data_IF_616280775112
#
_entry.id   IF_616280775112
#
_cell.length_a   1.000
_cell.length_b   1.000
_cell.length_c   1.000
_cell.angle_alpha   90.00
_cell.angle_beta   90.00
_cell.angle_gamma   90.00
#
_symmetry.space_group_name_H-M   'P 1'
#
loop_
_entity.id
_entity.type
_entity.pdbx_description
1 polymer ?
#
# COMPACT_ATOMS: atom_id res chain seq x y z
N UNK A 1 -22.16 36.88 -58.85
CA UNK A 1 -21.43 35.98 -57.28
C UNK A 1 -21.89 34.86 -57.20
N UNK A 2 -20.49 33.91 -57.39
CA UNK A 2 -20.29 32.32 -56.50
C UNK A 2 -20.73 31.28 -57.11
N UNK A 3 -20.68 30.92 -58.08
CA UNK A 3 -20.52 29.10 -58.68
C UNK A 3 -19.53 28.17 -57.05
N UNK A 4 -20.11 27.23 -57.14
CA UNK A 4 -19.49 26.20 -56.40
C UNK A 4 -20.06 25.20 -57.24
N UNK A 5 -18.86 24.40 -57.99
CA UNK A 5 -19.55 23.09 -58.61
C UNK A 5 -18.67 22.20 -57.16
N UNK A 6 -19.39 21.02 -57.25
CA UNK A 6 -19.11 20.25 -56.37
C UNK A 6 -18.33 19.30 -56.97
N UNK A 7 -16.87 18.98 -56.62
CA UNK A 7 -16.14 18.18 -56.53
C UNK A 7 -15.94 16.93 -55.79
N UNK A 8 -15.95 16.01 -57.00
CA UNK A 8 -16.08 14.33 -56.75
C UNK A 8 -14.48 13.87 -56.36
N UNK A 9 -14.05 13.32 -55.15
CA UNK A 9 -13.10 13.11 -54.98
C UNK A 9 -12.30 11.97 -55.64
N UNK A 10 -11.15 12.04 -56.51
CA UNK A 10 -10.93 10.93 -57.77
C UNK A 10 -9.71 10.23 -56.86
N UNK A 11 -9.76 9.28 -57.18
CA UNK A 11 -8.75 8.43 -56.10
C UNK A 11 -7.32 8.27 -56.74
N UNK A 12 -6.61 9.02 -55.69
CA UNK A 12 -4.89 9.01 -56.15
C UNK A 12 -4.55 7.66 -56.23
N UNK A 13 -3.83 7.18 -57.16
CA UNK A 13 -3.27 5.34 -57.01
C UNK A 13 -1.78 6.09 -56.28
N UNK A 14 -1.43 4.89 -54.73
CA UNK A 14 -0.04 5.18 -55.07
C UNK A 14 0.15 5.34 -53.04
N UNK A 15 -0.76 4.39 -52.06
CA UNK A 15 -0.65 4.86 -51.21
C UNK A 15 0.54 3.40 -50.41
N UNK A 16 1.47 3.66 -49.65
CA UNK A 16 1.76 2.13 -49.13
C UNK A 16 1.12 1.35 -48.10
N UNK A 17 1.18 0.30 -48.13
CA UNK A 17 0.21 -0.61 -47.41
C UNK A 17 0.22 -0.15 -46.03
N UNK A 18 -1.16 -0.39 -45.51
CA UNK A 18 -1.60 -0.43 -44.31
C UNK A 18 -0.20 -0.63 -43.42
N UNK A 19 -0.33 0.33 -42.40
CA UNK A 19 0.56 0.17 -41.38
C UNK A 19 0.03 -0.48 -39.79
N UNK A 20 -0.20 -2.14 -39.87
CA UNK A 20 -0.48 -2.50 -39.26
C UNK A 20 0.25 -3.15 -38.53
N UNK A 21 -0.15 -2.21 -36.78
CA UNK A 21 0.86 -2.40 -36.08
C UNK A 21 1.19 -3.71 -35.43
N UNK A 22 2.35 -3.92 -35.51
CA UNK A 22 2.51 -5.61 -34.99
C UNK A 22 1.97 -6.10 -34.03
N UNK A 23 1.05 -7.38 -34.03
CA UNK A 23 0.30 -8.10 -32.78
C UNK A 23 1.03 -8.82 -32.19
N UNK A 24 1.35 -8.55 -31.04
CA UNK A 24 2.15 -9.01 -29.99
C UNK A 24 1.32 -9.99 -29.17
N UNK A 25 1.78 -11.33 -29.09
CA UNK A 25 1.20 -12.57 -28.36
C UNK A 25 1.23 -11.48 -26.64
N UNK A 26 2.07 -11.47 -26.06
CA UNK A 26 2.69 -11.27 -24.88
C UNK A 26 2.97 -9.97 -24.49
N UNK A 27 2.36 -8.75 -23.67
CA UNK A 27 3.04 -7.59 -23.26
C UNK A 27 3.10 -8.11 -21.61
N UNK A 28 4.61 -7.73 -21.86
CA UNK A 28 5.26 -7.76 -20.25
C UNK A 28 5.15 -6.00 -20.06
N UNK A 29 5.09 -5.89 -18.50
CA UNK A 29 4.74 -4.97 -17.65
C UNK A 29 5.75 -5.41 -16.74
N UNK A 30 6.52 -4.44 -16.64
CA UNK A 30 7.55 -5.05 -15.27
C UNK A 30 7.52 -3.25 -14.14
N UNK A 31 6.44 -3.59 -13.20
CA UNK A 31 6.83 -2.52 -12.01
C UNK A 31 8.26 -1.91 -11.84
N UNK A 32 8.42 -0.69 -11.85
CA UNK A 32 9.82 -0.74 -11.17
C UNK A 32 10.23 1.21 -10.78
N UNK A 33 10.50 1.17 -9.35
CA UNK A 33 10.42 2.48 -9.03
C UNK A 33 11.71 2.91 -9.66
N UNK A 34 11.46 4.48 -9.63
CA UNK A 34 12.38 5.54 -10.28
C UNK A 34 13.90 4.85 -10.12
N UNK A 35 14.07 4.92 -8.89
CA UNK A 35 15.49 4.51 -8.67
C UNK A 35 16.03 3.45 -8.49
N UNK A 36 15.23 2.70 -9.33
CA UNK A 36 16.14 1.29 -9.48
C UNK A 36 16.47 0.80 -10.82
N UNK A 37 17.60 1.84 -10.85
CA UNK A 37 18.10 1.73 -12.18
C UNK A 37 19.08 0.38 -12.70
N UNK A 38 19.69 -0.25 -11.36
CA UNK A 38 20.57 -1.75 -11.30
C UNK A 38 19.75 -2.56 -11.56
N UNK A 39 18.39 -2.71 -10.89
CA UNK A 39 17.00 -4.05 -11.37
C UNK A 39 16.46 -4.03 -12.41
N UNK A 40 16.35 -2.51 -13.26
CA UNK A 40 16.26 -2.52 -14.83
C UNK A 40 17.28 -3.22 -15.78
N UNK A 41 18.46 -2.49 -14.98
CA UNK A 41 19.97 -3.08 -15.89
C UNK A 41 19.92 -4.83 -15.98
N UNK A 42 19.56 -5.24 -14.31
CA UNK A 42 19.65 -6.78 -14.31
C UNK A 42 18.74 -7.43 -15.16
N UNK A 43 18.24 -7.07 -15.10
CA UNK A 43 16.58 -7.66 -16.42
C UNK A 43 17.30 -7.43 -17.82
N UNK A 44 17.42 -6.41 -18.35
CA UNK A 44 18.13 -6.28 -19.48
C UNK A 44 19.36 -7.19 -19.88
N UNK A 45 19.83 -7.63 -18.97
CA UNK A 45 21.27 -8.09 -18.90
C UNK A 45 20.97 -9.87 -18.91
N UNK A 46 19.53 -10.23 -18.43
CA UNK A 46 19.10 -11.27 -18.27
C UNK A 46 17.89 -11.81 -19.45
N UNK A 47 16.88 -12.29 -19.02
CA UNK A 47 15.87 -12.39 -19.47
C UNK A 47 15.56 -11.52 -21.02
N UNK A 48 14.91 -10.49 -20.39
CA UNK A 48 14.86 -9.16 -21.41
C UNK A 48 15.87 -9.14 -22.65
N UNK A 49 17.21 -9.45 -22.65
CA UNK A 49 18.39 -9.16 -23.32
C UNK A 49 18.48 -10.68 -24.13
N UNK A 50 17.78 -11.75 -23.61
CA UNK A 50 17.49 -13.27 -24.20
C UNK A 50 16.68 -12.86 -25.53
N UNK A 51 15.13 -12.35 -25.17
CA UNK A 51 13.86 -12.48 -25.99
C UNK A 51 14.34 -11.43 -26.77
N UNK A 52 14.79 -9.89 -26.65
CA UNK A 52 15.49 -9.04 -27.84
C UNK A 52 15.96 -9.87 -28.63
N UNK A 53 16.97 -11.03 -28.48
CA UNK A 53 17.65 -11.56 -29.80
C UNK A 53 17.11 -12.57 -30.21
N UNK A 54 16.35 -13.49 -29.40
CA UNK A 54 15.72 -14.68 -29.47
C UNK A 54 15.10 -14.90 -30.40
N UNK A 55 14.97 -15.42 -32.35
CA UNK A 55 14.60 -15.19 -33.56
C UNK A 55 12.68 -15.44 -32.82
N UNK A 56 12.70 -16.32 -32.38
CA UNK A 56 11.18 -16.63 -31.81
C UNK A 56 10.65 -15.88 -31.06
N UNK A 57 11.23 -15.04 -30.08
CA UNK A 57 10.90 -14.48 -29.07
C UNK A 57 10.47 -12.72 -29.66
N UNK A 58 11.68 -12.27 -30.15
CA UNK A 58 11.63 -10.78 -30.64
C UNK A 58 10.72 -10.13 -31.47
N UNK A 59 9.66 -11.04 -31.90
CA UNK A 59 8.38 -10.26 -32.38
C UNK A 59 6.46 -10.73 -31.81
N UNK A 60 6.96 -11.58 -30.70
CA UNK A 60 6.21 -11.88 -30.46
C UNK A 60 6.14 -11.49 -29.03
N UNK A 61 7.13 -11.23 -28.21
CA UNK A 61 6.79 -10.23 -26.73
C UNK A 61 7.58 -9.02 -26.47
N UNK A 62 6.90 -7.92 -26.38
CA UNK A 62 6.92 -6.69 -25.79
C UNK A 62 6.87 -6.87 -24.78
N UNK A 63 8.34 -5.82 -23.85
CA UNK A 63 8.39 -5.81 -22.76
C UNK A 63 8.81 -4.42 -21.95
N UNK A 64 8.16 -3.44 -21.14
CA UNK A 64 7.97 -2.34 -21.39
C UNK A 64 7.91 -2.06 -19.24
N UNK A 65 9.17 -1.68 -18.53
CA UNK A 65 9.43 -0.71 -17.54
C UNK A 65 8.07 0.17 -17.61
N UNK A 66 7.83 -0.04 -16.25
CA UNK A 66 6.57 1.29 -15.93
C UNK A 66 7.12 1.88 -14.79
N UNK A 67 7.05 3.12 -14.90
CA UNK A 67 7.81 4.38 -14.09
C UNK A 67 6.93 5.65 -14.32
N UNK A 68 6.53 5.91 -12.74
CA UNK A 68 5.71 6.88 -12.31
C UNK A 68 6.69 8.10 -12.87
N UNK A 69 6.03 8.91 -13.72
CA UNK A 69 6.50 10.27 -14.33
C UNK A 69 6.81 11.23 -13.24
N UNK A 70 6.50 11.30 -11.88
CA UNK A 70 6.40 12.40 -10.92
C UNK A 70 7.17 11.47 -9.63
N UNK A 71 8.66 11.80 -9.33
CA UNK A 71 8.69 12.12 -8.02
C UNK A 71 8.21 12.24 -6.71
N UNK A 72 8.42 12.00 -5.68
CA UNK A 72 7.34 12.23 -4.52
C UNK A 72 8.27 13.20 -4.11
N UNK A 73 7.57 14.52 -3.82
CA UNK A 73 8.41 16.13 -4.10
C UNK A 73 8.40 15.90 -2.22
N UNK A 74 8.08 15.37 -1.48
CA UNK A 74 8.15 15.61 0.11
C UNK A 74 9.50 14.74 0.28
N UNK A 75 10.85 15.33 0.70
CA UNK A 75 11.46 14.47 2.05
C UNK A 75 11.32 13.61 2.48
N UNK A 76 11.29 11.99 3.16
CA UNK A 76 11.48 11.36 3.51
C UNK A 76 11.20 11.17 4.96
N UNK A 77 11.91 12.59 5.71
CA UNK A 77 12.34 12.65 6.87
C UNK A 77 11.04 13.63 6.79
N UNK A 78 9.65 14.18 6.46
CA UNK A 78 9.14 14.75 6.77
C UNK A 78 7.75 14.43 6.11
N UNK A 79 7.93 13.19 5.61
CA UNK A 79 6.88 11.74 5.58
C UNK A 79 6.00 11.41 6.34
N UNK A 80 4.70 11.62 6.66
CA UNK A 80 3.47 10.72 7.45
C UNK A 80 4.32 9.39 7.76
N UNK A 81 4.61 8.93 6.01
CA UNK A 81 5.17 7.14 6.61
C UNK A 81 6.00 7.17 5.44
N UNK A 82 6.77 6.22 5.35
CA UNK A 82 7.81 6.29 4.04
C UNK A 82 7.46 5.88 2.80
N UNK A 83 6.15 4.92 2.72
CA UNK A 83 5.39 4.47 1.65
C UNK A 83 4.97 5.32 1.06
N UNK A 84 4.16 6.58 1.58
CA UNK A 84 3.32 7.47 0.81
C UNK A 84 4.32 8.44 0.64
N UNK A 85 3.34 10.04 0.01
CA UNK A 85 3.99 11.13 -0.63
C UNK A 85 3.70 12.07 0.71
N UNK A 86 2.80 11.76 1.48
CA UNK A 86 2.29 12.64 2.54
C UNK A 86 3.09 13.70 3.40
N UNK A 87 3.03 15.03 3.23
CA UNK A 87 3.30 15.63 4.38
C UNK A 87 3.26 15.77 5.33
N UNK A 88 4.30 15.25 6.83
CA UNK A 88 3.86 15.43 8.27
C UNK A 88 3.79 17.38 8.31
N UNK A 89 2.66 17.35 8.38
CA UNK A 89 1.52 18.82 9.10
C UNK A 89 1.57 18.87 10.83
N UNK A 90 2.93 18.85 11.56
CA UNK A 90 3.41 19.28 12.73
C UNK A 90 3.58 20.60 12.14
N UNK A 91 3.29 21.17 14.12
CA UNK A 91 3.42 22.72 14.38
C UNK A 91 4.42 22.48 16.11
N UNK A 92 4.93 23.30 15.95
CA UNK A 92 5.45 24.11 16.69
C UNK A 92 5.06 23.54 17.92
N UNK A 93 5.58 23.20 19.45
CA UNK A 93 4.76 22.86 20.64
C UNK A 93 5.64 22.92 21.95
N UNK A 94 4.94 23.62 23.00
CA UNK A 94 5.88 23.90 24.11
C UNK A 94 6.13 22.77 24.89
N UNK A 95 7.43 23.01 24.83
CA UNK A 95 8.24 21.88 26.02
C UNK A 95 7.57 21.43 26.89
N UNK A 96 7.65 20.05 27.56
CA UNK A 96 6.54 19.51 28.83
C UNK A 96 5.32 19.96 28.90
N UNK A 97 4.79 20.49 27.92
CA UNK A 97 3.27 20.83 27.71
C UNK A 97 2.72 19.55 28.16
N UNK A 98 1.72 19.49 28.88
CA UNK A 98 0.77 18.06 28.91
C UNK A 98 -0.60 18.67 28.18
N UNK A 99 -0.76 17.83 27.34
CA UNK A 99 -2.08 18.01 27.07
C UNK A 99 -2.79 16.55 27.01
N UNK A 100 -4.18 16.78 26.56
CA UNK A 100 -4.77 16.02 26.77
C UNK A 100 -5.80 15.48 25.64
N UNK A 101 -5.80 14.43 25.27
CA UNK A 101 -6.33 14.37 23.44
C UNK A 101 -7.54 14.81 23.46
N UNK A 102 -8.63 14.17 24.84
CA UNK A 102 -10.04 14.63 24.53
C UNK A 102 -10.10 15.98 25.32
N UNK A 103 -10.80 16.86 24.96
CA UNK A 103 -11.85 17.78 25.88
C UNK A 103 -13.04 18.08 25.53
N UNK A 104 -14.06 17.74 26.47
CA UNK A 104 -15.71 17.33 26.02
C UNK A 104 -15.92 19.14 27.23
N UNK A 105 -16.47 19.65 25.87
CA UNK A 105 -17.28 20.92 26.03
C UNK A 105 -18.54 20.62 26.84
N UNK A 106 -19.17 19.16 26.69
CA UNK A 106 -20.49 19.56 27.39
C UNK A 106 -20.75 17.95 28.10
N UNK A 107 -20.82 18.23 29.18
CA UNK A 107 -20.63 16.61 30.08
C UNK A 107 -22.23 15.69 29.58
N UNK A 108 -23.05 16.63 29.37
CA UNK A 108 -24.69 16.17 28.55
C UNK A 108 -24.44 15.60 27.45
N UNK A 109 -23.24 15.71 26.52
CA UNK A 109 -23.25 14.48 25.25
C UNK A 109 -22.94 13.10 25.88
N UNK A 110 -22.27 13.16 26.69
CA UNK A 110 -22.02 11.46 27.49
C UNK A 110 -23.20 10.54 27.44
N UNK A 111 -23.52 9.51 26.92
CA UNK A 111 -24.37 8.35 26.81
C UNK A 111 -23.71 7.29 26.83
N UNK A 112 -25.05 6.50 27.96
CA UNK A 112 -24.69 4.70 28.02
C UNK A 112 -24.22 4.24 26.71
N UNK A 113 -22.55 3.73 26.77
CA UNK A 113 -22.62 2.36 26.08
C UNK A 113 -23.29 1.26 26.07
N UNK A 114 -23.76 0.94 24.47
CA UNK A 114 -24.41 -0.28 24.81
C UNK A 114 -23.43 -1.71 24.63
N UNK A 115 -21.78 -1.52 24.50
CA UNK A 115 -20.94 -2.42 24.49
C UNK A 115 -20.22 -2.17 25.26
N UNK A 116 -19.37 -3.41 26.13
CA UNK A 116 -18.23 -3.54 26.92
C UNK A 116 -16.96 -3.30 26.89
N UNK A 117 -16.74 -2.85 25.57
CA UNK A 117 -15.41 -2.56 25.12
C UNK A 117 -15.58 -1.18 24.10
N UNK A 118 -14.44 -0.45 23.84
CA UNK A 118 -14.56 0.74 22.77
C UNK A 118 -13.10 0.97 23.44
N UNK A 119 -12.48 1.21 21.75
CA UNK A 119 -11.52 1.74 20.98
C UNK A 119 -10.95 2.31 20.67
N UNK A 120 -9.66 2.95 20.57
CA UNK A 120 -9.03 4.46 19.48
C UNK A 120 -8.14 4.01 19.42
N UNK A 121 -7.76 3.77 17.75
CA UNK A 121 -6.61 3.32 17.16
C UNK A 121 -5.77 4.83 16.76
N UNK A 122 -4.52 5.19 17.01
CA UNK A 122 -3.66 6.07 17.08
C UNK A 122 -2.47 6.00 16.31
N UNK A 123 -1.87 7.02 15.92
CA UNK A 123 -0.45 6.60 15.03
C UNK A 123 0.13 7.87 15.65
N UNK A 124 1.65 7.90 16.31
CA UNK A 124 2.66 8.68 16.64
C UNK A 124 3.19 8.91 15.12
N UNK A 125 3.61 10.11 15.08
CA UNK A 125 4.15 11.13 14.28
C UNK A 125 5.13 11.75 14.25
N UNK A 126 5.59 11.79 15.96
CA UNK A 126 6.53 12.43 16.74
C UNK A 126 6.73 12.08 17.67
N UNK A 127 7.94 11.57 18.43
CA UNK A 127 7.97 10.63 19.67
C UNK A 127 7.40 11.49 20.91
N UNK A 128 6.63 10.65 21.57
CA UNK A 128 5.22 11.02 23.09
C UNK A 128 5.79 10.32 24.09
N UNK A 129 5.12 11.02 25.48
CA UNK A 129 5.31 10.25 26.30
C UNK A 129 3.28 10.43 27.17
N UNK A 130 3.22 9.04 26.69
CA UNK A 130 2.09 8.87 27.62
C UNK A 130 2.21 9.04 28.94
N UNK A 131 1.18 10.28 29.68
CA UNK A 131 1.38 10.31 31.17
C UNK A 131 0.21 9.98 31.75
N UNK A 132 -0.72 10.26 31.10
CA UNK A 132 -2.34 9.33 32.14
C UNK A 132 -3.11 8.92 30.91
N UNK A 133 -3.91 7.91 31.75
CA UNK A 133 -5.14 7.26 31.13
C UNK A 133 -6.23 8.25 31.85
N UNK A 134 -7.15 8.11 30.78
CA UNK A 134 -8.38 8.76 31.64
C UNK A 134 -9.99 7.58 31.28
N UNK A 135 -11.09 7.98 31.63
CA UNK A 135 -11.98 7.47 31.95
C UNK A 135 -13.47 8.27 31.72
N UNK A 136 -14.07 8.51 31.22
CA UNK A 136 -15.42 8.87 31.68
C UNK A 136 -16.04 8.48 33.26
N UNK A 137 -16.56 8.96 34.23
CA UNK A 137 -17.51 8.28 35.01
C UNK A 137 -18.87 7.86 34.46
N UNK A 138 -19.55 6.59 34.80
CA UNK A 138 -20.91 5.98 34.44
C UNK A 138 -21.84 5.94 36.27
N UNK A 139 -21.32 6.52 36.52
CA UNK A 139 -22.65 6.38 38.01
C UNK A 139 -23.64 8.38 37.96
N UNK A 140 -24.53 8.15 38.52
CA UNK A 140 -25.44 9.56 38.59
C UNK A 140 -24.88 10.53 39.25
N UNK A 141 -24.26 10.11 40.26
CA UNK A 141 -23.28 11.37 41.08
C UNK A 141 -21.90 11.66 40.32
N UNK A 142 -21.56 11.01 39.26
CA UNK A 142 -20.27 11.13 38.52
C UNK A 142 -19.28 10.06 39.14
N UNK A 143 -19.64 9.48 40.11
CA UNK A 143 -18.62 7.83 40.46
C UNK A 143 -18.99 6.82 39.37
N UNK A 144 -18.44 5.66 39.89
CA UNK A 144 -17.63 4.15 38.88
C UNK A 144 -18.87 3.34 39.47
N UNK A 145 -20.15 2.67 39.18
CA UNK A 145 -20.93 1.51 39.59
C UNK A 145 -20.28 0.43 39.41
N UNK A 146 -19.21 0.23 38.35
CA UNK A 146 -18.09 -0.53 38.28
C UNK A 146 -16.41 -0.69 37.68
N UNK A 147 -15.99 -1.67 37.62
CA UNK A 147 -14.62 -1.84 37.25
C UNK A 147 -14.07 -1.76 35.72
N UNK A 148 -13.63 -0.22 35.39
CA UNK A 148 -13.36 -0.50 34.14
C UNK A 148 -11.89 0.14 33.94
N UNK A 149 -11.11 -1.46 32.95
CA UNK A 149 -9.52 -1.07 32.78
C UNK A 149 -9.45 0.22 31.43
N UNK A 150 -8.70 0.44 31.71
CA UNK A 150 -7.79 1.12 30.56
C UNK A 150 -6.45 1.20 30.09
N UNK A 151 -6.48 0.03 28.73
CA UNK A 151 -5.31 -0.38 28.35
C UNK A 151 -4.69 -0.04 26.80
N UNK A 152 -3.20 0.57 26.87
CA UNK A 152 -2.88 0.84 26.00
C UNK A 152 -1.90 -0.31 25.36
N UNK A 153 -2.50 -0.93 23.82
CA UNK A 153 -1.58 -2.03 23.18
C UNK A 153 -1.11 -1.14 22.15
N UNK A 154 0.31 -1.85 22.05
CA UNK A 154 1.12 -1.82 20.46
C UNK A 154 0.11 -2.66 19.70
N UNK A 155 0.11 -2.26 18.47
CA UNK A 155 -0.17 -3.04 17.35
C UNK A 155 0.98 -4.40 17.08
N UNK A 156 -0.14 -5.67 17.49
CA UNK A 156 0.58 -6.91 17.32
C UNK A 156 1.22 -7.46 18.60
N UNK A 157 0.42 -6.57 19.56
CA UNK A 157 1.30 -7.27 20.80
C UNK A 157 -0.28 -7.65 21.92
N UNK A 158 -0.19 -8.82 22.39
CA UNK A 158 -1.43 -8.95 23.13
C UNK A 158 -0.72 -8.26 24.99
N UNK A 159 0.36 -8.42 25.38
CA UNK A 159 0.40 -7.50 26.52
C UNK A 159 0.50 -5.91 25.99
N UNK A 160 -0.34 -5.47 27.61
CA UNK A 160 -0.66 -3.53 27.33
C UNK A 160 0.49 -3.35 27.42
N UNK A 161 1.25 -2.30 26.83
CA UNK A 161 2.43 -1.42 26.68
C UNK A 161 2.45 -0.63 28.65
N UNK A 162 0.93 0.14 28.95
CA UNK A 162 0.36 0.64 29.62
C UNK A 162 -1.19 0.44 30.63
N UNK A 163 -1.23 0.11 31.53
CA UNK A 163 -2.86 0.27 31.87
C UNK A 163 -2.96 0.66 33.33
N UNK A 164 -4.48 1.58 32.92
CA UNK A 164 -5.11 1.83 34.30
C UNK A 164 -6.16 0.85 34.71
N UNK A 165 -6.67 0.98 36.23
CA UNK A 165 -7.51 0.38 36.08
C UNK A 165 -8.72 1.47 37.23
N UNK A 166 -9.76 1.50 36.89
CA UNK A 166 -10.67 2.71 37.57
C UNK A 166 -12.13 2.00 38.53
N UNK A 167 -12.26 2.55 39.64
CA UNK A 167 -13.28 1.64 40.75
C UNK A 167 -13.96 2.97 41.64
N UNK A 168 -15.21 2.86 42.21
CA UNK A 168 -15.51 3.25 43.10
C UNK A 168 -14.27 3.70 44.09
N UNK A 169 -13.47 2.74 45.01
CA UNK A 169 -12.52 2.64 45.90
C UNK A 169 -11.16 3.85 45.37
N UNK A 170 -10.84 3.81 44.47
CA UNK A 170 -9.80 4.20 43.17
C UNK A 170 -10.46 4.85 42.28
N UNK A 171 -10.77 5.66 41.93
CA UNK A 171 -11.28 6.52 40.71
C UNK A 171 -10.20 7.03 40.14
N UNK A 172 -8.93 7.71 40.86
CA UNK A 172 -8.12 8.67 40.30
C UNK A 172 -8.77 10.15 40.25
N UNK A 173 -7.87 11.10 39.90
CA UNK A 173 -7.83 12.75 39.65
C UNK A 173 -9.35 13.22 38.40
N UNK A 174 -10.04 13.80 39.39
CA UNK A 174 -10.89 14.44 38.47
C UNK A 174 -11.27 15.86 37.43
N UNK A 175 -10.40 15.88 36.49
CA UNK A 175 -10.23 16.55 35.48
C UNK A 175 -10.83 16.95 34.25
N UNK A 176 -11.73 18.29 33.56
CA UNK A 176 -12.29 18.40 32.75
C UNK A 176 -13.95 17.04 32.74
N UNK A 177 -14.30 16.82 33.76
CA UNK A 177 -15.08 15.77 33.16
C UNK A 177 -14.82 14.48 33.54
N UNK A 178 -13.49 14.47 33.20
CA UNK A 178 -13.18 12.58 33.00
C UNK A 178 -12.65 12.72 34.62
N UNK A 179 -12.13 10.89 35.01
CA UNK A 179 -11.08 10.29 35.91
C UNK A 179 -9.62 10.40 34.90
N UNK A 180 -8.65 10.33 35.97
CA UNK A 180 -7.49 9.98 35.18
C UNK A 180 -6.68 9.52 36.43
N UNK A 181 -5.14 8.84 35.76
CA UNK A 181 -4.79 8.15 36.86
C UNK A 181 -3.48 8.22 35.93
N UNK A 182 -2.21 8.25 36.72
CA UNK A 182 -0.71 8.08 35.96
C UNK A 182 -0.67 6.88 35.67
N UNK A 183 0.34 6.44 34.58
CA UNK A 183 0.90 5.30 34.14
C UNK A 183 2.29 5.63 34.34
N UNK A 184 2.76 4.28 34.21
CA UNK A 184 4.17 4.71 34.00
C UNK A 184 4.50 4.76 32.30
N UNK A 185 5.84 5.71 32.53
CA UNK A 185 5.91 6.88 31.33
C UNK A 185 6.86 5.77 30.56
N UNK A 186 6.67 5.55 28.97
CA UNK A 186 7.16 4.94 28.42
C UNK A 186 7.09 6.01 27.01
N UNK A 187 7.90 6.01 26.15
CA UNK A 187 8.40 7.21 24.88
C UNK A 187 8.19 6.27 23.98
N UNK A 188 6.47 6.86 23.33
CA UNK A 188 6.06 6.22 22.01
C UNK A 188 7.13 6.97 20.69
N UNK A 189 7.76 6.15 20.17
CA UNK A 189 8.62 6.64 18.76
C UNK A 189 7.36 7.00 17.72
N UNK A 190 8.36 7.85 17.01
CA UNK A 190 7.50 7.87 15.46
C UNK A 190 7.38 6.80 14.77
N UNK A 191 5.96 6.47 14.23
CA UNK A 191 5.77 4.86 13.49
C UNK A 191 5.30 4.53 14.32
N UNK A 192 4.98 4.41 15.92
CA UNK A 192 4.63 3.22 16.70
C UNK A 192 2.60 3.75 16.46
N UNK A 193 1.92 2.17 16.26
CA UNK A 193 0.79 2.29 16.02
C UNK A 193 -0.03 1.70 17.59
N UNK A 194 -0.78 2.33 18.22
CA UNK A 194 -1.41 1.94 18.54
C UNK A 194 -2.69 2.01 19.19
N UNK A 195 -3.31 1.24 19.77
CA UNK A 195 -4.67 1.18 20.32
C UNK A 195 -5.08 1.19 21.53
N UNK A 196 -5.85 2.16 22.23
CA UNK A 196 -6.14 2.63 23.64
C UNK A 196 -7.76 1.88 23.63
N UNK A 197 -7.60 0.67 24.46
CA UNK A 197 -8.70 0.32 24.87
C UNK A 197 -9.32 0.66 26.55
N UNK A 198 -10.26 0.80 26.48
CA UNK A 198 -11.59 0.56 27.32
C UNK A 198 -12.10 -0.11 27.36
N UNK A 199 -12.26 -0.93 28.86
CA UNK A 199 -13.20 -2.08 29.06
C UNK A 199 -13.32 -2.46 30.10
N UNK A 200 -14.63 -2.44 30.27
CA UNK A 200 -15.83 -2.43 31.73
C UNK A 200 -16.22 -4.26 31.54
N UNK A 201 -16.57 -4.64 32.43
CA UNK A 201 -16.83 -6.22 33.12
C UNK A 201 -18.23 -6.33 32.47
N UNK A 202 -19.45 -5.16 32.49
CA UNK A 202 -20.88 -5.10 32.09
C UNK A 202 -20.35 -4.35 31.41
N UNK A 203 -21.81 -4.71 29.92
CA UNK A 203 -22.34 -4.09 28.89
C UNK A 203 -22.71 -2.34 28.79
N UNK A 204 -23.22 -2.11 30.15
CA UNK A 204 -23.77 -0.86 30.82
C UNK A 204 -22.46 0.08 31.48
N UNK A 205 -21.35 -0.49 32.01
CA UNK A 205 -20.22 -0.34 32.42
C UNK A 205 -19.27 0.78 31.58
N UNK A 206 -19.89 1.17 30.66
CA UNK A 206 -19.07 2.31 29.57
C UNK A 206 -19.58 3.66 29.29
N UNK A 207 -19.89 4.81 30.08
CA UNK A 207 -20.42 6.05 29.28
C UNK A 207 -19.14 6.49 27.95
N UNK A 208 -19.84 6.91 26.68
CA UNK A 208 -19.12 7.10 25.37
C UNK A 208 -20.01 8.57 24.70
N UNK A 209 -18.52 8.96 24.10
CA UNK A 209 -18.95 10.41 22.99
C UNK A 209 -19.32 9.85 21.86
N UNK A 210 -19.87 10.45 21.21
CA UNK A 210 -19.96 10.36 19.57
C UNK A 210 -18.69 11.15 19.10
N UNK A 211 -18.40 11.01 18.32
CA UNK A 211 -16.73 11.51 17.65
C UNK A 211 -17.09 13.05 17.24
N UNK A 212 -17.88 12.76 16.48
CA UNK A 212 -18.67 14.32 16.11
C UNK A 212 -19.15 15.44 17.02
N UNK A 213 -19.04 15.39 18.17
CA UNK A 213 -19.62 15.59 19.41
C UNK A 213 -18.07 16.39 19.93
N UNK A 214 -16.76 15.97 19.70
CA UNK A 214 -15.88 16.35 20.58
C UNK A 214 -14.76 16.42 19.30
N UNK A 215 -13.77 17.36 20.08
CA UNK A 215 -12.05 17.77 19.46
C UNK A 215 -11.75 16.83 20.04
N UNK A 216 -11.05 16.11 19.26
CA UNK A 216 -9.16 15.43 19.53
C UNK A 216 -8.29 16.04 19.04
N UNK A 217 -7.80 16.61 20.38
CA UNK A 217 -5.93 17.49 20.16
C UNK A 217 -5.01 16.26 19.86
N UNK A 218 -4.46 16.56 18.80
CA UNK A 218 -3.18 15.96 17.90
C UNK A 218 -1.62 16.44 18.17
N UNK A 219 -2.04 17.09 19.45
CA UNK A 219 -0.76 17.65 19.63
C UNK A 219 -0.09 18.54 18.83
N UNK A 220 -0.62 19.58 18.29
CA UNK A 220 -0.29 19.99 16.78
C UNK A 220 0.75 19.18 15.72
N UNK A 221 0.01 17.99 15.45
CA UNK A 221 -0.07 16.73 14.48
C UNK A 221 1.13 15.68 15.08
N UNK A 222 1.35 15.96 16.18
CA UNK A 222 2.19 14.43 16.27
C UNK A 222 1.30 13.30 16.64
N UNK A 223 -0.03 13.54 16.72
CA UNK A 223 -0.55 12.26 16.85
C UNK A 223 -1.65 12.36 15.29
N UNK A 224 -1.83 10.84 15.18
CA UNK A 224 -3.15 10.75 13.42
C UNK A 224 -3.41 9.67 14.68
N UNK A 225 -5.26 10.37 14.37
CA UNK A 225 -6.17 9.00 15.35
C UNK A 225 -6.51 8.15 14.09
N UNK A 226 -6.99 7.23 14.06
CA UNK A 226 -7.84 6.36 12.51
C UNK A 226 -8.90 6.51 13.03
N UNK A 227 -9.72 5.84 11.99
CA UNK A 227 -11.28 5.66 11.90
C UNK A 227 -11.99 5.09 13.08
N UNK A 228 -12.72 6.04 13.89
CA UNK A 228 -13.30 5.36 14.58
C UNK A 228 -14.97 5.01 14.52
N UNK A 229 -14.72 3.92 13.42
CA UNK A 229 -15.79 3.38 13.17
C UNK A 229 -15.96 1.96 13.62
N UNK A 230 -17.27 1.02 13.75
CA UNK A 230 -17.29 -0.29 13.93
C UNK A 230 -16.28 -0.82 13.63
N UNK A 231 -15.38 -1.79 14.69
CA UNK A 231 -14.36 -2.42 13.79
C UNK A 231 -14.03 -3.18 15.11
N UNK A 232 -13.26 -4.51 14.56
CA UNK A 232 -12.65 -5.39 15.34
C UNK A 232 -11.81 -5.56 15.53
N UNK A 233 -11.15 -5.60 17.42
CA UNK A 233 -10.31 -5.33 18.34
C UNK A 233 -9.03 -6.20 17.13
N UNK A 234 -7.67 -5.86 17.08
CA UNK A 234 -6.86 -6.82 16.59
C UNK A 234 -6.69 -8.02 18.20
N UNK A 235 -6.72 -9.10 17.44
CA UNK A 235 -6.56 -10.15 18.79
C UNK A 235 -7.94 -10.55 19.38
N UNK A 236 -8.87 -9.99 18.91
CA UNK A 236 -10.40 -10.19 19.75
C UNK A 236 -11.66 -9.93 18.72
N UNK A 237 -12.36 -11.03 18.47
CA UNK A 237 -13.34 -11.17 17.79
C UNK A 237 -14.59 -9.92 18.35
N UNK A 238 -14.02 -9.23 19.49
CA UNK A 238 -14.60 -7.73 19.51
C UNK A 238 -15.20 -6.97 18.81
N UNK A 239 -16.36 -6.01 18.76
CA UNK A 239 -16.99 -5.31 17.53
C UNK A 239 -16.85 -3.57 18.93
N UNK A 240 -15.70 -3.26 18.35
CA UNK A 240 -15.65 -2.11 18.80
C UNK A 240 -17.03 -0.96 18.43
N UNK A 241 -17.32 -0.30 19.23
CA UNK A 241 -18.05 0.67 19.15
C UNK A 241 -17.92 2.13 18.81
N UNK A 242 -18.85 2.88 17.75
CA UNK A 242 -18.52 4.34 17.36
C UNK A 242 -18.79 5.44 18.74
N UNK A 243 -17.43 5.93 19.32
CA UNK A 243 -17.34 6.50 20.28
C UNK A 243 -16.22 6.56 20.97
N UNK A 244 -16.30 7.65 21.87
CA UNK A 244 -14.72 7.72 23.04
C UNK A 244 -15.29 6.94 24.18
N UNK A 245 -14.95 6.37 25.35
CA UNK A 245 -14.92 6.29 26.72
C UNK A 245 -14.04 6.98 27.60
N UNK A 246 -13.47 7.58 27.21
CA UNK A 246 -12.43 8.76 27.46
C UNK A 246 -11.46 9.16 26.90
N UNK A 247 -10.14 9.34 27.73
CA UNK A 247 -8.88 9.97 27.11
C UNK A 247 -7.44 9.52 27.16
N UNK A 248 -6.64 10.10 26.96
CA UNK A 248 -5.57 10.27 27.69
C UNK A 248 -4.67 11.56 27.45
N UNK A 249 -3.57 11.65 28.55
CA UNK A 249 -2.42 12.72 28.47
C UNK A 249 -0.91 11.84 27.69
N UNK A 250 -0.60 13.01 27.64
CA UNK A 250 0.78 13.28 26.88
C UNK A 250 1.58 14.44 26.75
N UNK A 251 2.73 14.14 26.84
CA UNK A 251 3.39 15.19 26.50
C UNK A 251 4.68 15.15 25.51
N UNK A 252 5.31 15.91 24.31
CA UNK A 252 6.54 15.59 23.45
C UNK A 252 7.68 15.48 24.26
N UNK A 253 8.11 14.42 23.42
CA UNK A 253 9.36 13.97 24.29
C UNK A 253 10.59 14.66 23.92
N UNK A 254 10.63 15.10 22.56
CA UNK A 254 12.22 15.71 21.88
C UNK A 254 11.44 16.77 21.06
N UNK A 255 11.25 17.56 22.21
CA UNK A 255 10.87 19.34 21.62
C UNK A 255 11.85 19.90 20.88
N UNK A 256 13.00 19.52 21.05
CA UNK A 256 14.58 20.19 20.36
C UNK A 256 14.26 19.47 18.82
N UNK A 257 14.55 17.90 18.95
CA UNK A 257 14.37 17.66 17.54
C UNK A 257 13.03 17.69 16.98
N UNK A 258 11.81 18.11 17.19
CA UNK A 258 11.04 18.72 16.87
C UNK A 258 11.49 19.98 16.32
N UNK A 259 11.75 20.70 16.74
CA UNK A 259 12.03 22.55 16.01
C UNK A 259 13.00 22.21 15.33
N UNK A 260 14.13 21.48 15.59
CA UNK A 260 15.13 21.36 14.63
C UNK A 260 14.37 20.80 13.09
N UNK A 261 13.93 19.45 13.13
CA UNK A 261 12.66 18.98 11.95
C UNK A 261 12.28 20.35 11.60
N UNK A 262 11.13 21.08 12.02
CA UNK A 262 10.24 22.22 11.45
C UNK A 262 11.25 23.73 10.87
N UNK A 263 12.08 23.47 11.54
CA UNK A 263 13.45 24.89 10.94
C UNK A 263 14.70 24.01 9.93
N UNK A 264 14.52 22.90 9.89
CA UNK A 264 15.07 22.22 8.67
C UNK A 264 14.62 22.29 7.51
N UNK A 265 13.38 22.02 7.45
CA UNK A 265 12.09 21.77 6.32
C UNK A 265 12.92 22.08 5.28
N UNK A 266 12.76 23.64 5.35
CA UNK A 266 13.05 24.44 3.88
C UNK A 266 14.44 24.03 3.21
N UNK A 267 15.18 23.34 3.94
CA UNK A 267 17.16 23.25 3.47
C UNK A 267 16.47 21.92 2.76
N UNK A 268 15.69 20.73 3.41
CA UNK A 268 15.78 19.62 2.63
C UNK A 268 15.27 19.67 1.45
N UNK A 269 14.12 20.61 1.16
CA UNK A 269 12.90 20.33 0.29
C UNK A 269 13.67 20.47 -0.73
N UNK A 270 14.78 21.95 -0.39
CA UNK A 270 15.71 22.47 -1.92
C UNK A 270 16.28 21.23 -1.81
N UNK A 271 17.05 20.45 -1.21
CA UNK A 271 17.69 19.24 -1.60
C UNK A 271 17.13 18.73 -2.22
N UNK A 272 16.05 17.87 -2.15
CA UNK A 272 14.90 17.21 -2.30
C UNK A 272 14.85 17.90 -3.99
N UNK A 273 13.88 18.26 -3.74
CA UNK A 273 13.73 19.26 -5.57
C UNK A 273 14.84 19.26 -6.68
N UNK A 274 16.44 19.30 -6.07
CA UNK A 274 17.77 19.21 -6.82
C UNK A 274 17.85 17.51 -7.35
N UNK A 275 17.57 16.62 -6.22
CA UNK A 275 17.66 15.27 -6.18
C UNK A 275 16.88 14.53 -7.01
N UNK A 276 15.20 15.22 -7.23
CA UNK A 276 14.65 15.08 -8.23
C UNK A 276 14.62 15.34 -9.27
N UNK A 277 15.39 16.57 -9.93
CA UNK A 277 15.79 16.75 -11.29
C UNK A 277 16.96 16.44 -11.64
N UNK A 278 17.96 15.78 -11.17
CA UNK A 278 18.83 14.76 -11.36
C UNK A 278 18.42 13.37 -12.15
N UNK A 279 17.44 13.02 -11.13
CA UNK A 279 16.32 11.64 -11.19
C UNK A 279 16.01 11.77 -12.39
N UNK A 280 15.10 12.74 -12.70
CA UNK A 280 14.22 12.79 -13.84
C UNK A 280 15.46 12.44 -15.58
N UNK A 281 16.25 13.83 -15.16
CA UNK A 281 17.48 13.43 -16.62
C UNK A 281 18.31 12.17 -16.54
N UNK A 282 18.76 11.41 -15.06
CA UNK A 282 18.87 10.20 -15.57
C UNK A 282 18.32 9.18 -16.00
N UNK A 283 16.98 9.24 -15.87
CA UNK A 283 15.47 8.32 -16.36
C UNK A 283 15.24 8.76 -17.53
N UNK A 284 15.79 9.82 -18.27
CA UNK A 284 15.28 10.12 -19.50
C UNK A 284 16.28 9.85 -20.28
N UNK A 285 17.48 10.12 -19.89
CA UNK A 285 18.73 9.05 -20.61
C UNK A 285 18.22 7.89 -20.94
N UNK A 286 17.96 7.24 -19.48
CA UNK A 286 17.49 5.96 -19.43
C UNK A 286 16.69 5.52 -20.91
N UNK A 287 15.60 6.31 -20.95
CA UNK A 287 14.28 5.84 -21.67
C UNK A 287 14.73 6.32 -22.90
N UNK A 288 15.57 7.56 -23.39
CA UNK A 288 16.62 7.72 -24.71
C UNK A 288 17.33 6.34 -25.21
N UNK A 289 18.11 5.98 -24.14
CA UNK A 289 18.98 4.73 -24.75
C UNK A 289 18.07 3.27 -25.00
N UNK A 290 17.53 3.36 -24.02
CA UNK A 290 16.77 1.71 -24.45
C UNK A 290 15.32 1.64 -25.02
N UNK A 291 14.64 2.58 -25.16
CA UNK A 291 13.35 2.69 -25.62
C UNK A 291 12.56 1.66 -24.79
N UNK A 292 12.46 1.35 -23.55
CA UNK A 292 12.04 -0.01 -23.20
C UNK A 292 10.58 0.52 -21.51
N UNK A 293 11.05 1.99 -21.88
CA UNK A 293 10.09 2.48 -20.51
C UNK A 293 8.94 3.03 -20.85
N UNK A 294 8.11 3.52 -20.34
CA UNK A 294 6.67 3.74 -19.89
C UNK A 294 6.86 4.72 -18.83
N UNK A 295 6.70 5.77 -18.96
CA UNK A 295 6.13 6.69 -17.65
C UNK A 295 4.78 7.15 -17.61
N UNK A 296 3.85 6.94 -16.35
CA UNK A 296 2.78 6.60 -16.24
C UNK A 296 2.62 8.25 -15.10
N UNK A 297 1.34 8.68 -15.18
CA UNK A 297 1.25 10.10 -14.57
C UNK A 297 0.23 9.71 -12.67
N UNK A 298 1.82 9.28 -11.84
CA UNK A 298 1.94 9.01 -10.92
C UNK A 298 2.87 9.80 -10.11
N UNK A 299 2.33 10.45 -9.09
CA UNK A 299 3.72 10.22 -8.15
C UNK A 299 4.48 8.57 -7.30
N UNK A 300 5.72 8.53 -8.24
CA UNK A 300 5.76 7.07 -7.65
C UNK A 300 6.27 6.92 -6.55
N UNK A 301 5.27 6.52 -5.62
CA UNK A 301 5.43 5.78 -4.40
C UNK A 301 5.06 4.22 -3.83
N UNK A 302 5.41 3.78 -2.97
CA UNK A 302 4.52 1.99 -2.40
C UNK A 302 3.18 2.60 -2.87
N UNK A 303 2.55 3.53 -1.70
CA UNK A 303 1.00 3.11 -1.87
C UNK A 303 0.61 3.27 -3.28
N UNK A 304 1.19 3.83 -3.88
CA UNK A 304 0.50 4.54 -5.45
C UNK A 304 0.98 3.55 -6.54
N UNK A 305 1.51 2.31 -6.74
CA UNK A 305 1.62 1.28 -7.14
C UNK A 305 0.27 0.15 -8.02
N UNK A 306 -0.81 0.41 -7.23
CA UNK A 306 -1.69 0.15 -8.21
C UNK A 306 -2.50 1.56 -9.13
N UNK A 307 -2.15 2.45 -8.77
CA UNK A 307 -2.50 3.69 -9.56
C UNK A 307 -1.61 3.53 -10.67
N UNK A 308 -0.73 3.23 -10.94
CA UNK A 308 0.84 3.49 -11.65
C UNK A 308 0.12 1.83 -12.53
N UNK A 309 0.02 0.75 -11.88
CA UNK A 309 -0.19 -0.20 -13.34
C UNK A 309 -1.95 -0.06 -13.78
N UNK A 310 -2.78 0.80 -13.12
CA UNK A 310 -4.35 1.20 -13.82
C UNK A 310 -3.24 2.20 -14.94
N UNK A 311 -3.36 3.33 -14.85
CA UNK A 311 -2.53 4.17 -15.79
C UNK A 311 -1.47 3.38 -17.21
N UNK A 312 -0.72 2.15 -16.67
CA UNK A 312 -0.19 0.95 -17.65
C UNK A 312 -1.25 0.66 -18.33
N UNK A 313 -2.40 -0.08 -17.77
CA UNK A 313 -3.23 -0.54 -18.76
C UNK A 313 -4.43 0.54 -19.52
N UNK A 314 -4.80 1.98 -18.87
CA UNK A 314 -4.67 2.47 -19.94
C UNK A 314 -3.81 2.72 -21.43
N UNK A 315 -2.60 2.75 -20.92
CA UNK A 315 -1.80 3.22 -22.07
C UNK A 315 -1.02 1.83 -23.21
N UNK A 316 -1.49 0.32 -22.41
CA UNK A 316 -1.37 -0.53 -22.85
C UNK A 316 -2.56 -0.86 -23.74
N UNK A 317 -3.63 -0.27 -23.71
CA UNK A 317 -4.66 -0.59 -24.75
C UNK A 317 -4.49 0.34 -25.74
N UNK A 318 -3.92 1.53 -25.26
CA UNK A 318 -3.98 2.44 -26.08
C UNK A 318 -2.87 2.37 -27.43
N UNK A 319 -1.85 1.52 -26.91
CA UNK A 319 -0.37 2.01 -27.34
C UNK A 319 0.09 0.96 -28.27
N UNK A 320 -0.09 -0.50 -27.59
CA UNK A 320 0.12 -1.44 -28.03
C UNK A 320 -1.27 -2.56 -27.90
N UNK A 321 -0.86 -3.28 -29.40
CA UNK A 321 -2.20 -4.85 -29.91
C UNK A 321 -0.97 -5.91 -29.01
N UNK A 322 -1.73 -6.52 -28.22
CA UNK A 322 -1.58 -8.21 -27.52
C UNK A 322 -2.93 -8.65 -27.23
N UNK A 323 -2.11 -9.99 -27.33
CA UNK A 323 -3.21 -11.07 -26.59
C UNK A 323 -3.66 -10.99 -25.24
N UNK A 324 -2.12 -11.14 -24.65
CA UNK A 324 -2.43 -11.34 -22.83
C UNK A 324 -1.36 -9.95 -22.57
N UNK A 325 -1.33 -10.20 -20.71
CA UNK A 325 -0.25 -9.26 -20.42
C UNK A 325 0.26 -9.83 -19.09
N UNK A 326 1.73 -9.84 -19.00
CA UNK A 326 2.30 -10.60 -18.23
C UNK A 326 3.27 -9.22 -17.13
N UNK A 327 2.18 -9.16 -16.07
CA UNK A 327 2.55 -8.10 -15.04
C UNK A 327 3.75 -9.05 -13.64
N UNK A 328 4.65 -8.47 -13.74
CA UNK A 328 6.29 -8.98 -13.21
C UNK A 328 6.40 -7.21 -12.06
N UNK A 329 7.18 -7.49 -11.04
CA UNK A 329 8.34 -6.56 -10.77
C UNK A 329 9.64 -6.33 -11.38
N UNK A 330 10.22 -5.41 -10.69
CA UNK A 330 11.33 -5.49 -11.41
C UNK A 330 12.98 -5.89 -10.42
N UNK A 331 12.40 -6.32 -9.15
CA UNK A 331 13.00 -7.46 -8.20
C UNK A 331 12.86 -9.15 -8.64
N UNK A 332 11.86 -9.80 -9.91
CA UNK A 332 11.18 -10.85 -9.74
C UNK A 332 12.02 -11.33 -10.98
N UNK A 333 12.53 -12.47 -11.05
CA UNK A 333 12.72 -13.41 -11.72
C UNK A 333 12.11 -13.79 -12.66
N UNK A 334 11.83 -14.20 -13.54
CA UNK A 334 11.01 -14.53 -14.60
C UNK A 334 11.28 -15.60 -15.83
N UNK A 335 10.88 -16.95 -15.68
CA UNK A 335 11.15 -17.95 -16.59
C UNK A 335 10.09 -17.50 -17.76
N UNK A 336 10.14 -16.73 -18.74
CA UNK A 336 9.40 -16.18 -19.72
C UNK A 336 9.22 -17.25 -20.91
N UNK A 337 10.14 -18.45 -21.18
CA UNK A 337 10.07 -19.00 -22.22
C UNK A 337 8.96 -20.28 -21.61
N UNK A 338 9.09 -20.59 -19.94
CA UNK A 338 8.09 -21.42 -19.69
C UNK A 338 6.60 -20.76 -19.38
N UNK A 339 6.55 -19.61 -19.79
CA UNK A 339 5.14 -18.86 -19.08
C UNK A 339 4.73 -19.11 -20.77
N UNK A 340 5.39 -18.74 -21.74
CA UNK A 340 5.03 -18.87 -23.19
C UNK A 340 4.38 -20.19 -23.51
N UNK A 341 5.41 -21.23 -23.30
CA UNK A 341 5.38 -22.57 -23.55
C UNK A 341 4.12 -23.30 -22.89
N UNK A 342 3.82 -22.86 -21.96
CA UNK A 342 2.20 -23.35 -20.81
C UNK A 342 1.38 -22.47 -21.34
N UNK A 343 1.38 -21.65 -22.21
CA UNK A 343 0.31 -20.65 -22.55
C UNK A 343 -0.34 -21.24 -23.87
N UNK A 344 0.40 -21.46 -24.76
CA UNK A 344 0.37 -22.13 -25.53
C UNK A 344 -0.24 -23.53 -25.57
N UNK A 345 0.61 -24.72 -24.61
CA UNK A 345 -0.02 -25.97 -24.33
C UNK A 345 -1.15 -26.03 -23.79
N UNK A 346 -1.22 -25.04 -23.01
CA UNK A 346 -2.95 -25.37 -22.24
C UNK A 346 -3.82 -24.24 -22.62
N UNK A 347 -3.29 -24.15 -23.67
CA UNK A 347 -4.41 -22.82 -24.44
C UNK A 347 -4.99 -21.61 -24.23
N UNK A 348 -4.13 -21.43 -23.12
CA UNK A 348 -4.51 -20.08 -22.24
C UNK A 348 -4.48 -18.93 -23.27
N UNK A 349 -5.39 -18.55 -24.30
CA UNK A 349 -5.72 -17.58 -24.60
C UNK A 349 -7.03 -16.96 -24.71
N UNK A 350 -8.17 -17.72 -23.87
CA UNK A 350 -9.22 -17.32 -23.66
C UNK A 350 -9.45 -15.79 -23.09
N UNK A 351 -9.96 -15.46 -23.67
CA UNK A 351 -11.06 -14.47 -22.88
C UNK A 351 -11.45 -14.89 -21.64
N UNK A 352 -11.98 -13.69 -20.90
CA UNK A 352 -11.26 -13.28 -19.15
C UNK A 352 -10.40 -14.20 -18.33
N UNK A 353 -9.65 -14.91 -19.38
CA UNK A 353 -8.53 -15.40 -18.25
C UNK A 353 -7.56 -14.76 -17.11
N UNK A 354 -6.79 -15.07 -16.00
CA UNK A 354 -6.32 -14.57 -15.00
C UNK A 354 -5.69 -15.72 -14.57
N UNK A 355 -4.60 -15.67 -14.85
CA UNK A 355 -3.71 -17.05 -14.55
C UNK A 355 -2.53 -16.33 -13.33
N UNK A 356 -2.29 -16.68 -11.98
CA UNK A 356 -1.16 -16.86 -11.29
C UNK A 356 -1.24 -17.87 -10.09
N UNK A 357 -0.74 -17.67 -9.08
CA UNK A 357 -0.75 -17.79 -7.93
C UNK A 357 -2.30 -17.43 -6.88
N UNK A 358 -3.01 -17.63 -6.55
CA UNK A 358 -4.08 -16.90 -5.56
C UNK A 358 -3.79 -16.81 -3.87
N UNK A 359 -3.76 -16.08 -3.54
CA UNK A 359 -3.89 -16.11 -2.15
C UNK A 359 -5.97 -16.01 -1.99
N UNK A 360 -6.37 -17.16 -0.94
CA UNK A 360 -7.85 -16.40 -0.72
C UNK A 360 -7.70 -16.56 0.61
N UNK A 361 -9.02 -16.46 1.10
CA UNK A 361 -9.12 -15.37 2.84
C UNK A 361 -8.24 -14.80 3.63
N UNK A 362 -7.53 -13.96 2.86
CA UNK A 362 -6.31 -13.29 3.67
C UNK A 362 -6.56 -11.96 4.12
N UNK A 363 -6.47 -12.01 5.57
CA UNK A 363 -6.82 -11.09 6.34
C UNK A 363 -6.51 -9.68 5.91
N UNK A 364 -7.31 -8.69 6.01
CA UNK A 364 -6.87 -7.22 6.04
C UNK A 364 -5.94 -6.74 7.03
N UNK A 365 -4.40 -6.57 6.60
CA UNK A 365 -3.50 -5.99 7.30
C UNK A 365 -4.15 -4.99 7.82
N UNK A 366 -4.21 -4.29 8.98
CA UNK A 366 -4.72 -2.63 9.36
C UNK A 366 -3.15 -1.77 9.85
N UNK A 367 -2.44 -2.27 9.77
CA UNK A 367 -1.55 -2.10 9.93
C UNK A 367 -0.16 -2.13 9.80
N UNK A 368 1.36 -1.66 9.69
CA UNK A 368 2.22 -1.60 9.04
C UNK A 368 2.78 -1.21 7.69
N UNK A 369 3.83 -1.95 6.78
CA UNK A 369 3.88 -1.69 5.36
C UNK A 369 2.52 -1.59 4.73
N UNK A 370 1.65 -3.05 4.75
CA UNK A 370 0.83 -4.04 4.06
C UNK A 370 -0.61 -3.12 4.43
N UNK A 371 -0.67 -1.97 5.53
CA UNK A 371 -1.62 -1.47 6.01
C UNK A 371 -3.05 -0.87 4.96
N UNK A 372 -4.20 -1.07 5.21
CA UNK A 372 -4.97 -0.71 4.20
C UNK A 372 -6.33 -0.43 5.70
N UNK A 373 -7.07 0.91 5.30
CA UNK A 373 -7.78 1.73 6.63
C UNK A 373 -8.96 1.56 5.75
N UNK A 374 -8.99 1.73 4.48
CA UNK A 374 -10.23 1.83 3.84
C UNK A 374 -11.54 0.89 3.17
N UNK A 375 -10.96 -0.38 2.89
CA UNK A 375 -11.42 -1.47 3.00
C UNK A 375 -12.22 -2.12 3.93
N UNK A 376 -13.40 -1.87 4.07
CA UNK A 376 -14.04 -2.30 4.69
C UNK A 376 -14.53 -4.01 5.21
N UNK A 377 -14.26 -4.73 4.52
CA UNK A 377 -14.33 -6.37 5.28
C UNK A 377 -12.89 -6.65 5.75
N UNK A 378 -12.80 -7.60 6.67
CA UNK A 378 -11.88 -8.04 7.54
C UNK A 378 -10.76 -8.98 6.26
N UNK A 379 -11.17 -9.31 5.17
CA UNK A 379 -10.36 -10.40 4.57
C UNK A 379 -10.95 -9.77 3.11
N UNK A 380 -9.53 -10.10 2.36
CA UNK A 380 -9.95 -9.75 0.58
C UNK A 380 -10.14 -10.83 -0.09
N UNK A 381 -11.15 -10.73 -1.44
CA UNK A 381 -11.65 -11.23 -2.47
C UNK A 381 -10.20 -11.85 -2.73
N UNK A 382 -10.35 -13.23 -3.80
CA UNK A 382 -8.56 -13.76 -3.98
C UNK A 382 -8.01 -12.75 -4.84
N UNK A 383 -6.62 -12.59 -4.53
CA UNK A 383 -5.86 -12.56 -5.65
C UNK A 383 -4.60 -12.98 -5.82
N UNK A 384 -3.86 -12.71 -7.02
CA UNK A 384 -2.69 -13.28 -7.81
C UNK A 384 -1.54 -12.79 -6.56
N UNK A 385 -0.22 -13.85 -6.71
CA UNK A 385 0.73 -12.90 -5.47
C UNK A 385 1.32 -12.24 -6.44
N UNK A 386 2.22 -11.37 -5.93
CA UNK A 386 2.82 -10.19 -6.32
C UNK A 386 3.99 -10.13 -7.20
N UNK A 387 4.37 -11.38 -7.68
CA UNK A 387 5.54 -11.64 -8.19
C UNK A 387 5.35 -12.16 -9.79
N UNK A 388 3.97 -11.71 -9.77
CA UNK A 388 4.25 -11.81 -11.22
C UNK A 388 2.38 -13.05 -11.76
N UNK A 389 1.47 -12.05 -12.21
CA UNK A 389 0.30 -13.18 -13.30
C UNK A 389 0.13 -12.85 -15.05
N UNK A 390 -0.53 -13.19 -15.26
CA UNK A 390 -0.82 -13.83 -16.76
C UNK A 390 -2.62 -12.55 -16.63
N UNK A 391 -2.86 -11.94 -17.46
CA UNK A 391 -4.28 -11.36 -17.80
C UNK A 391 -4.47 -11.26 -19.50
N UNK A 392 -5.64 -11.90 -19.18
CA UNK A 392 -6.47 -11.68 -21.13
C UNK A 392 -6.70 -9.96 -21.19
N UNK A 393 -6.49 -9.63 -22.55
CA UNK A 393 -6.29 -8.49 -23.07
C UNK A 393 -7.55 -7.85 -23.06
N UNK A 394 -9.01 -8.73 -22.81
CA UNK A 394 -10.15 -8.05 -22.27
C UNK A 394 -10.52 -7.43 -21.10
N UNK A 395 -9.96 -8.55 -19.99
CA UNK A 395 -10.11 -8.05 -18.76
C UNK A 395 -8.71 -6.57 -18.41
N UNK A 396 -7.67 -6.79 -19.13
CA UNK A 396 -7.32 -5.48 -19.69
C UNK A 396 -7.96 -3.95 -19.91
N UNK A 397 -8.57 -4.33 -20.93
CA UNK A 397 -9.07 -3.63 -21.61
C UNK A 397 -10.18 -2.98 -20.27
N UNK A 398 -11.06 -3.98 -20.02
CA UNK A 398 -11.92 -3.86 -18.76
C UNK A 398 -11.75 -2.78 -17.70
N UNK A 399 -10.55 -2.77 -17.55
CA UNK A 399 -9.90 -2.26 -15.84
C UNK A 399 -9.11 -0.97 -16.44
N UNK A 400 -8.46 -0.72 -17.76
CA UNK A 400 -8.66 0.47 -18.47
C UNK A 400 -9.72 1.62 -18.61
N UNK A 401 -10.66 1.26 -19.03
CA UNK A 401 -11.84 1.50 -19.23
C UNK A 401 -12.50 2.28 -18.20
N UNK A 402 -12.54 1.90 -16.93
CA UNK A 402 -12.85 1.84 -15.75
C UNK A 402 -11.95 1.98 -14.57
N UNK A 403 -10.84 2.57 -15.11
CA UNK A 403 -9.45 3.64 -13.92
C UNK A 403 -10.15 4.41 -13.32
N UNK A 404 -11.05 5.18 -13.52
CA UNK A 404 -11.60 6.27 -12.88
C UNK A 404 -12.51 5.57 -11.75
N UNK A 405 -12.96 4.59 -12.17
CA UNK A 405 -14.20 4.14 -10.90
C UNK A 405 -13.59 3.15 -10.35
N UNK A 406 -12.21 2.85 -10.05
CA UNK A 406 -11.73 1.55 -9.55
C UNK A 406 -10.55 2.69 -8.51
N UNK A 407 -11.30 2.06 -6.95
CA UNK A 407 -10.48 2.97 -6.22
C UNK A 407 -9.26 1.78 -6.04
N UNK A 408 -7.58 2.58 -5.91
CA UNK A 408 -6.65 1.83 -5.20
C UNK A 408 -6.55 1.74 -3.56
N UNK A 409 -6.11 0.64 -3.51
CA UNK A 409 -6.14 0.15 -2.22
C UNK A 409 -4.85 -0.22 -2.42
N UNK A 410 -4.11 -0.34 -1.01
CA UNK A 410 -2.90 -0.82 -0.88
C UNK A 410 -2.21 -1.97 -1.22
N UNK A 411 -1.21 -1.76 -2.02
CA UNK A 411 -0.75 -3.11 -2.46
C UNK A 411 -1.76 -3.35 -4.01
N UNK A 412 -0.85 -3.68 -5.11
CA UNK A 412 -1.30 -3.80 -6.65
C UNK A 412 -1.81 -5.18 -6.51
N UNK A 413 -1.56 -5.97 -5.87
CA UNK A 413 -2.17 -7.69 -5.98
C UNK A 413 -3.41 -7.60 -5.34
N UNK A 414 -3.70 -7.18 -4.38
CA UNK A 414 -4.44 -6.92 -3.33
C UNK A 414 -5.92 -5.87 -4.30
N UNK A 415 -5.40 -4.83 -4.39
CA UNK A 415 -6.00 -4.15 -5.60
C UNK A 415 -6.67 -4.72 -6.57
N UNK A 416 -6.20 -5.43 -7.27
CA UNK A 416 -6.19 -6.32 -8.56
C UNK A 416 -7.40 -7.11 -8.26
N UNK A 417 -7.28 -8.29 -7.27
CA UNK A 417 -8.14 -8.66 -6.89
C UNK A 417 -8.98 -8.41 -6.39
N UNK A 418 -9.79 -6.68 -5.85
CA UNK A 418 -10.97 -6.29 -5.86
C UNK A 418 -11.36 -5.81 -6.99
N UNK A 419 -10.67 -5.41 -8.22
CA UNK A 419 -11.30 -5.13 -9.21
C UNK A 419 -11.74 -6.40 -9.67
N UNK A 420 -10.99 -7.55 -9.98
CA UNK A 420 -11.52 -8.65 -10.22
C UNK A 420 -12.48 -9.05 -9.78
N UNK A 421 -12.94 -9.16 -8.66
CA UNK A 421 -14.09 -9.71 -7.89
C UNK A 421 -15.26 -9.07 -8.69
N UNK A 422 -15.57 -7.81 -9.01
CA UNK A 422 -16.53 -7.13 -10.03
C UNK A 422 -17.04 -7.89 -11.07
N UNK A 423 -15.62 -8.34 -11.99
CA UNK A 423 -15.83 -9.05 -13.44
C UNK A 423 -16.04 -10.22 -12.84
N UNK A 424 -15.34 -11.43 -12.25
CA UNK A 424 -15.36 -12.67 -11.95
C UNK A 424 -14.59 -13.29 -12.89
N UNK A 425 -13.39 -13.18 -13.17
CA UNK A 425 -12.85 -13.64 -14.59
C UNK A 425 -12.25 -15.28 -14.15
N UNK A 426 -12.26 -16.42 -15.23
CA UNK A 426 -11.73 -17.79 -15.35
C UNK A 426 -10.12 -17.62 -14.62
N UNK A 427 -10.32 -17.47 -13.16
CA UNK A 427 -8.83 -18.04 -12.37
C UNK A 427 -8.17 -19.42 -12.84
N UNK A 428 -7.41 -19.34 -13.57
CA UNK A 428 -6.28 -20.34 -13.19
C UNK A 428 -5.13 -20.52 -12.31
N UNK A 429 -5.40 -21.43 -11.45
CA UNK A 429 -4.46 -21.44 -9.89
C UNK A 429 -2.98 -22.46 -10.40
N UNK A 430 -1.29 -21.62 -10.65
CA UNK A 430 -0.77 -22.46 -10.77
C UNK A 430 0.62 -22.09 -9.54
N UNK A 431 1.09 -23.04 -8.88
CA UNK A 431 2.11 -22.49 -7.83
C UNK A 431 3.46 -22.67 -8.67
N UNK A 432 3.57 -22.48 -9.99
CA UNK A 432 4.84 -22.21 -10.78
C UNK A 432 5.15 -20.63 -10.16
N UNK A 433 4.29 -19.36 -9.94
CA UNK A 433 4.18 -18.21 -9.62
C UNK A 433 4.31 -18.33 -8.25
N UNK A 434 5.38 -18.43 -8.15
CA UNK A 434 6.23 -18.22 -6.07
C UNK A 434 5.53 -16.83 -5.42
N UNK A 435 5.61 -17.00 -4.37
CA UNK A 435 4.96 -16.00 -3.61
C UNK A 435 5.83 -15.16 -2.30
N UNK A 436 6.57 -16.10 -2.53
CA UNK A 436 8.13 -15.83 -1.51
C UNK A 436 9.67 -16.01 -2.28
N UNK A 437 10.64 -15.49 -2.21
CA UNK A 437 11.86 -15.95 -2.50
C UNK A 437 12.16 -17.16 -2.00
N UNK A 438 11.70 -18.31 -2.91
CA UNK A 438 12.03 -19.30 -3.43
C UNK A 438 12.61 -19.83 -4.63
N UNK A 439 13.07 -21.26 -5.01
CA UNK A 439 13.88 -21.42 -6.12
C UNK A 439 13.28 -23.32 -6.24
N UNK A 440 12.19 -23.65 -6.91
CA UNK A 440 11.98 -24.57 -7.50
C UNK A 440 12.37 -24.96 -8.84
N UNK A 441 12.77 -26.45 -9.74
CA UNK A 441 12.99 -26.23 -10.82
C UNK A 441 11.82 -25.83 -11.91
N UNK A 442 10.68 -26.16 -11.75
CA UNK A 442 9.63 -25.78 -12.71
C UNK A 442 8.88 -24.22 -12.10
N UNK A 443 9.71 -23.15 -11.08
CA UNK A 443 9.21 -22.12 -11.10
C UNK A 443 8.70 -21.28 -12.46
N UNK A 444 7.86 -20.48 -12.68
CA UNK A 444 7.34 -19.13 -13.62
C UNK A 444 7.89 -18.28 -13.00
N UNK A 445 8.01 -17.71 -11.74
CA UNK A 445 8.37 -16.12 -11.33
C UNK A 445 9.23 -16.93 -9.94
N UNK A 446 9.82 -15.90 -9.13
CA UNK A 446 10.53 -15.54 -8.02
C UNK A 446 10.55 -14.53 -7.32
N UNK A 447 10.67 -14.02 -6.52
CA UNK A 447 10.49 -12.46 -6.02
C UNK A 447 11.57 -12.11 -5.11
N UNK A 448 12.03 -10.69 -5.05
CA UNK A 448 12.79 -10.26 -3.88
C UNK A 448 14.08 -10.56 -3.80
N UNK A 449 14.38 -10.41 -5.40
CA UNK A 449 15.54 -10.44 -5.93
C UNK A 449 16.99 -9.48 -6.51
N UNK A 450 17.55 -9.57 -5.65
CA UNK A 450 19.05 -8.13 -5.56
C UNK A 450 19.44 -8.39 -7.18
N UNK A 451 19.61 -6.72 -7.74
CA UNK A 451 19.85 -7.24 -8.90
C UNK A 451 21.52 -8.47 -9.67
N UNK A 452 22.24 -8.53 -8.43
CA UNK A 452 23.32 -9.51 -8.29
C UNK A 452 22.81 -10.98 -8.82
N UNK A 453 21.78 -11.27 -7.54
CA UNK A 453 20.92 -12.49 -7.77
C UNK A 453 20.14 -12.89 -9.00
N UNK A 454 19.50 -11.98 -9.47
CA UNK A 454 18.78 -11.78 -10.85
C UNK A 454 19.97 -12.41 -11.94
N UNK A 455 20.94 -11.81 -12.03
CA UNK A 455 21.53 -12.33 -12.96
C UNK A 455 22.41 -13.53 -12.84
N UNK A 456 22.75 -14.56 -11.08
CA UNK A 456 22.85 -15.36 -10.54
C UNK A 456 22.38 -16.54 -11.21
N UNK A 457 20.88 -16.08 -11.04
CA UNK A 457 19.80 -17.18 -11.40
C UNK A 457 19.35 -17.60 -12.28
N UNK A 458 19.68 -16.15 -13.38
CA UNK A 458 20.08 -16.31 -14.93
C UNK A 458 21.00 -16.75 -15.95
N UNK A 459 22.41 -17.03 -14.88
CA UNK A 459 23.52 -17.61 -15.50
C UNK A 459 23.55 -19.47 -15.15
N UNK A 460 22.66 -19.41 -13.98
CA UNK A 460 22.38 -20.91 -13.77
C UNK A 460 21.00 -21.60 -14.68
N UNK A 461 20.15 -20.61 -15.11
CA UNK A 461 19.51 -20.96 -16.39
C UNK A 461 19.80 -21.39 -17.12
N UNK A 462 21.01 -20.68 -17.72
CA UNK A 462 21.23 -20.45 -19.09
C UNK A 462 22.85 -21.82 -19.11
N UNK A 463 23.30 -21.61 -18.27
CA UNK A 463 24.25 -23.05 -18.07
C UNK A 463 23.52 -24.29 -17.91
N UNK A 464 22.23 -24.58 -16.75
CA UNK A 464 22.37 -25.74 -16.54
C UNK A 464 20.88 -26.52 -16.86
N UNK A 465 20.13 -25.31 -17.48
CA UNK A 465 19.27 -25.70 -17.53
C UNK A 465 17.84 -25.15 -16.84
N UNK A 466 18.18 -24.76 -15.22
CA UNK A 466 17.48 -24.65 -14.64
C UNK A 466 18.18 -23.48 -13.35
N UNK A 467 17.17 -22.42 -12.80
CA UNK A 467 17.95 -21.12 -12.27
C UNK A 467 18.08 -21.82 -10.80
N UNK A 468 17.84 -22.81 -10.12
CA UNK A 468 18.42 -23.19 -8.87
C UNK A 468 19.51 -24.33 -8.75
N UNK A 469 20.03 -24.45 -9.50
CA UNK A 469 21.19 -25.13 -9.63
C UNK A 469 21.40 -26.57 -10.85
N UNK A 470 22.52 -26.75 -11.15
CA UNK A 470 22.58 -28.25 -11.87
C UNK A 470 22.43 -29.34 -11.40
N UNK A 471 21.97 -30.13 -11.97
CA UNK A 471 21.76 -31.18 -11.54
C UNK A 471 23.27 -31.95 -11.44
N UNK A 472 23.77 -32.49 -10.48
CA UNK A 472 25.14 -33.01 -10.66
C UNK A 472 24.77 -34.37 -10.97
N UNK A 473 25.52 -34.40 -12.13
CA UNK A 473 25.69 -35.73 -13.10
C UNK A 473 27.08 -36.44 -12.02
N UNK A 474 26.37 -37.41 -11.59
CA UNK A 474 27.62 -38.18 -10.33
C UNK A 474 28.40 -38.99 -11.61
N UNK A 475 29.74 -38.74 -11.91
CA UNK A 475 30.72 -39.06 -12.42
C UNK A 475 31.14 -40.55 -12.28
#
# INVERSE_FOLDING_TARGET
MLHFYKSVPMKKPGWPEDNQKAVHEVLVGVLSARHHHELRQAIRDTWLGYMKHHPHFQKRVMVKFIVGEHGCPVPEEDREDLYSCSLLNLTETAAGQEMAVLSVPDPSALLPSDVSAVSLDFKVLHSVVITQLGVFPNGPRGDFRGNVSVRLFQVDQEEPVVTARFSALSPGTRVGGMFYKPVEQFILPKGFEGTLLWEAQDSTGLMSVNTSAVHLSNGGGVLKFGSIEEGTLPHRSALGFPGLAGGFTFSVYDVQALSELLRGRAGRQRIREAQLRAEDEALREESLRHGDMVFVDVVDTYRNVPSKLLQFYKWSVGNADFKLLLKTDDDCYIDVDAVLLKTERTRLSQSSLWWGNFRQNWAVDRVGKWQELEYSSPVYPAFACGSGYVVSRDLVQWLASNAQHLKAYQGEDVSMGIWMAAVGPHKYQDSGWLCEKECYVDMLSSPQHSPQELRSLWDRKRKCGDPCGCVWTEH
#
